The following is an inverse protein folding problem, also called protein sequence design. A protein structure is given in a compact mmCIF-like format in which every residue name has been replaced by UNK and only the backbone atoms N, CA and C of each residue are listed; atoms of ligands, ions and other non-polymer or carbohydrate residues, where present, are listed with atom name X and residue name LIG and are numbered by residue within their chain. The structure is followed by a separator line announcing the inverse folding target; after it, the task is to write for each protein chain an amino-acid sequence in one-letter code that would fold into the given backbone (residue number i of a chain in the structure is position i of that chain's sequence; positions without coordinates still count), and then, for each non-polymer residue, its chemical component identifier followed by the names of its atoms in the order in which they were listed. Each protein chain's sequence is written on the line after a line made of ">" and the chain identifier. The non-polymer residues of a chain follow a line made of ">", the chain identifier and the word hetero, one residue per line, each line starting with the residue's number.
data_IF_743608910433
#
_entry.id   IF_743608910433
#
_cell.length_a   1.000
_cell.length_b   1.000
_cell.length_c   1.000
_cell.angle_alpha   90.00
_cell.angle_beta   90.00
_cell.angle_gamma   90.00
#
_symmetry.space_group_name_H-M   'P 1'
#
loop_
_entity.id
_entity.type
_entity.pdbx_description
1 polymer ?
#
# COMPACT_ATOMS: atom_id res chain seq x y z
N UNK A 1 -16.13 -31.67 -41.05
CA UNK A 1 -15.00 -31.22 -40.79
C UNK A 1 -15.21 -31.05 -39.29
N UNK A 2 -14.86 -32.29 -38.00
CA UNK A 2 -15.24 -32.48 -36.56
C UNK A 2 -14.17 -31.73 -35.92
N UNK A 3 -14.21 -30.74 -35.20
CA UNK A 3 -13.33 -29.66 -34.58
C UNK A 3 -13.21 -29.75 -33.13
N UNK A 4 -12.26 -31.47 -32.77
CA UNK A 4 -12.60 -31.92 -31.74
C UNK A 4 -11.66 -31.12 -30.60
N UNK A 5 -12.89 -30.37 -29.89
CA UNK A 5 -12.52 -29.21 -28.89
C UNK A 5 -11.80 -30.53 -27.73
N UNK A 6 -10.61 -30.83 -27.66
CA UNK A 6 -10.07 -31.28 -26.49
C UNK A 6 -9.93 -30.79 -24.99
N UNK A 7 -10.32 -31.48 -23.69
CA UNK A 7 -10.80 -30.54 -22.46
C UNK A 7 -9.12 -29.85 -22.60
N UNK A 8 -9.39 -28.36 -22.25
CA UNK A 8 -8.26 -27.65 -22.38
C UNK A 8 -7.92 -28.02 -20.54
N UNK A 9 -6.79 -28.90 -20.12
CA UNK A 9 -6.41 -29.33 -19.07
C UNK A 9 -6.16 -28.15 -17.95
N UNK A 10 -7.21 -27.34 -17.28
CA UNK A 10 -6.69 -26.78 -16.17
C UNK A 10 -5.82 -26.72 -14.89
N UNK A 11 -4.47 -26.47 -16.02
CA UNK A 11 -3.61 -26.35 -14.91
C UNK A 11 -3.66 -25.20 -14.20
N UNK A 12 -3.31 -25.37 -12.92
CA UNK A 12 -3.41 -24.39 -11.66
C UNK A 12 -1.66 -23.68 -12.32
N UNK A 13 -1.76 -22.51 -12.48
CA UNK A 13 -1.07 -22.06 -12.52
C UNK A 13 0.10 -21.28 -11.54
N UNK A 14 1.27 -20.67 -11.04
CA UNK A 14 1.97 -20.68 -10.30
C UNK A 14 2.80 -19.29 -10.86
N UNK A 15 2.39 -17.86 -10.54
CA UNK A 15 3.84 -16.98 -10.75
C UNK A 15 4.24 -16.00 -9.37
N UNK A 16 5.25 -15.90 -9.61
CA UNK A 16 5.85 -14.80 -8.80
C UNK A 16 6.18 -13.81 -9.43
N UNK A 17 6.24 -12.42 -9.24
CA UNK A 17 6.46 -11.14 -9.58
C UNK A 17 7.37 -10.23 -8.90
N UNK A 18 7.94 -9.19 -8.73
CA UNK A 18 8.65 -8.05 -8.65
C UNK A 18 8.22 -6.66 -9.20
N UNK A 19 7.73 -5.96 -8.60
CA UNK A 19 6.99 -4.73 -8.85
C UNK A 19 7.89 -3.14 -8.41
N UNK A 20 7.89 -2.28 -9.29
CA UNK A 20 7.94 -0.73 -8.15
C UNK A 20 7.06 -0.59 -8.43
N UNK A 21 6.67 0.52 -7.58
CA UNK A 21 5.79 1.30 -7.12
C UNK A 21 6.31 3.04 -6.94
N UNK A 22 5.37 3.94 -7.15
CA UNK A 22 4.99 5.09 -6.57
C UNK A 22 3.63 5.11 -5.52
N UNK A 23 4.11 5.58 -4.22
CA UNK A 23 2.99 5.40 -3.08
C UNK A 23 2.47 7.03 -3.12
N UNK A 24 0.98 7.33 -3.51
CA UNK A 24 0.59 8.89 -3.62
C UNK A 24 -0.60 8.68 -2.57
N UNK A 25 -0.25 9.31 -1.54
CA UNK A 25 -1.37 9.38 -0.10
C UNK A 25 -1.58 11.07 -0.04
N UNK A 26 -3.29 11.65 0.15
CA UNK A 26 -3.46 13.21 0.12
C UNK A 26 -3.18 13.37 1.62
N UNK A 27 -3.21 14.49 2.26
CA UNK A 27 -3.07 15.19 3.98
C UNK A 27 -4.44 14.58 4.16
N UNK A 28 -4.32 14.20 5.85
CA UNK A 28 -5.45 13.62 6.20
C UNK A 28 -5.51 14.71 7.27
N UNK A 29 -6.70 15.38 7.91
CA UNK A 29 -6.97 16.45 8.36
C UNK A 29 -8.17 15.95 9.50
N UNK A 30 -7.54 16.26 10.72
CA UNK A 30 -8.94 16.07 11.91
C UNK A 30 -8.17 16.46 13.41
N UNK A 31 -9.03 16.48 14.31
CA UNK A 31 -8.86 16.83 15.82
C UNK A 31 -8.02 18.00 15.70
N UNK A 32 -7.75 18.85 15.25
CA UNK A 32 -6.70 19.45 14.94
C UNK A 32 -5.20 19.73 14.54
N UNK A 33 -5.03 18.18 14.09
CA UNK A 33 -4.14 17.94 13.02
C UNK A 33 -3.72 17.75 11.88
N UNK A 34 -2.61 17.98 11.09
CA UNK A 34 -2.85 17.70 9.68
C UNK A 34 -1.37 16.77 9.61
N UNK A 35 -1.95 15.64 8.99
CA UNK A 35 -0.93 14.45 8.85
C UNK A 35 -0.79 14.40 6.91
N UNK A 36 0.84 14.84 6.55
CA UNK A 36 0.99 14.73 5.36
C UNK A 36 2.30 13.97 5.06
N UNK A 37 1.97 12.71 4.35
CA UNK A 37 3.19 12.07 4.12
C UNK A 37 3.72 12.76 2.73
N UNK A 38 5.11 11.72 2.72
CA UNK A 38 5.93 12.21 1.21
C UNK A 38 5.22 10.99 0.33
N UNK A 39 5.39 10.84 -0.91
CA UNK A 39 5.29 10.44 -2.17
C UNK A 39 6.39 9.04 -2.26
N UNK A 40 6.79 8.48 -1.36
CA UNK A 40 8.16 7.20 -1.81
C UNK A 40 7.61 6.57 -2.52
N UNK A 41 8.78 6.25 -3.28
CA UNK A 41 8.81 4.58 -4.26
C UNK A 41 8.55 3.68 -3.47
N UNK A 42 8.61 2.41 -3.75
CA UNK A 42 9.04 1.18 -2.64
C UNK A 42 8.60 -0.07 -3.98
N UNK A 43 8.92 -1.23 -3.36
CA UNK A 43 9.41 -2.44 -3.91
C UNK A 43 8.28 -3.31 -3.70
N UNK A 44 7.90 -4.52 -4.63
CA UNK A 44 6.46 -5.41 -4.17
C UNK A 44 6.72 -6.58 -4.20
N UNK A 45 7.01 -7.69 -3.74
CA UNK A 45 7.02 -8.83 -4.29
C UNK A 45 5.71 -9.82 -4.18
N UNK A 46 5.22 -10.61 -5.47
CA UNK A 46 4.10 -10.87 -5.50
C UNK A 46 4.26 -12.52 -5.98
N UNK A 47 3.46 -13.23 -5.15
CA UNK A 47 2.88 -15.03 -5.49
C UNK A 47 1.72 -15.15 -5.85
N UNK A 48 1.10 -15.40 -6.85
CA UNK A 48 -0.06 -15.55 -7.41
C UNK A 48 0.13 -17.00 -7.83
N UNK A 49 -1.16 -17.70 -7.75
CA UNK A 49 -1.91 -18.80 -7.84
C UNK A 49 -3.23 -18.66 -8.77
N UNK A 50 -3.06 -18.72 -9.83
CA UNK A 50 -4.20 -19.36 -10.31
C UNK A 50 -4.95 -20.76 -10.28
N UNK A 51 -6.08 -20.67 -9.80
CA UNK A 51 -6.73 -22.31 -9.61
C UNK A 51 -7.97 -22.54 -10.73
N UNK A 52 -8.20 -21.37 -11.47
CA UNK A 52 -8.78 -21.47 -12.92
C UNK A 52 -8.50 -20.07 -13.70
N UNK A 53 -8.87 -20.42 -15.11
CA UNK A 53 -8.90 -19.46 -15.95
C UNK A 53 -9.30 -18.11 -15.31
N UNK A 54 -10.17 -18.09 -14.44
CA UNK A 54 -10.98 -16.93 -13.77
C UNK A 54 -10.28 -16.16 -12.39
N UNK A 55 -10.08 -17.27 -11.62
CA UNK A 55 -9.77 -17.01 -10.60
C UNK A 55 -8.97 -17.63 -9.76
N UNK A 56 -8.23 -16.78 -9.02
CA UNK A 56 -7.01 -17.07 -8.06
C UNK A 56 -6.86 -16.59 -7.13
N UNK A 57 -5.89 -16.81 -6.20
CA UNK A 57 -5.52 -15.69 -5.42
C UNK A 57 -4.13 -15.57 -4.93
N UNK A 58 -3.55 -14.50 -4.54
CA UNK A 58 -2.22 -13.77 -4.69
C UNK A 58 -1.72 -13.31 -3.30
N UNK A 59 -0.39 -13.91 -2.58
CA UNK A 59 0.32 -13.41 -1.52
C UNK A 59 1.00 -11.86 -2.02
N UNK A 60 0.82 -10.93 -1.36
CA UNK A 60 2.02 -9.66 -1.28
C UNK A 60 2.73 -9.46 -0.30
N UNK A 61 4.20 -8.95 -0.43
CA UNK A 61 4.86 -8.36 0.33
C UNK A 61 5.05 -6.82 -0.46
N UNK A 62 5.16 -5.96 0.83
CA UNK A 62 6.07 -4.48 0.19
C UNK A 62 6.49 -3.68 0.81
N UNK A 63 7.34 -3.37 0.67
CA UNK A 63 8.57 -1.80 1.32
C UNK A 63 8.88 -1.09 0.93
N UNK A 64 8.67 0.25 1.44
CA UNK A 64 8.54 1.79 1.24
C UNK A 64 9.33 2.07 2.35
N UNK A 65 9.97 4.02 2.33
CA UNK A 65 10.08 4.77 3.34
C UNK A 65 9.55 5.61 2.99
N UNK A 66 9.04 6.18 3.98
CA UNK A 66 8.24 7.59 3.86
C UNK A 66 8.72 8.63 5.44
N UNK A 67 8.40 9.58 4.53
CA UNK A 67 8.62 11.23 5.59
C UNK A 67 6.85 11.39 6.26
N UNK A 68 6.59 11.27 7.28
CA UNK A 68 4.91 11.47 7.38
C UNK A 68 5.11 12.89 8.38
N UNK A 69 4.72 13.96 7.90
CA UNK A 69 4.54 15.74 8.34
C UNK A 69 3.35 15.43 8.94
N UNK A 70 3.63 15.78 10.45
CA UNK A 70 2.73 16.14 11.45
C UNK A 70 2.68 18.09 11.48
N UNK A 71 1.52 18.30 11.32
CA UNK A 71 1.33 20.20 11.39
C UNK A 71 0.12 20.43 12.63
N UNK A 72 0.33 21.00 13.84
CA UNK A 72 -0.99 20.87 14.42
C UNK A 72 -0.78 22.29 15.41
N UNK A 73 -1.69 22.91 16.35
CA UNK A 73 -1.89 23.21 17.59
C UNK A 73 -1.50 22.52 18.68
N UNK A 74 -0.45 21.91 19.45
CA UNK A 74 -0.50 21.46 20.34
C UNK A 74 -0.82 22.33 21.58
N UNK A 75 -2.34 21.51 22.06
CA UNK A 75 -2.95 22.33 23.34
C UNK A 75 -1.74 22.01 24.57
N UNK A 76 -0.71 22.16 25.20
CA UNK A 76 0.16 22.78 26.02
C UNK A 76 -0.65 23.10 26.98
N UNK A 77 -1.62 22.57 28.33
CA UNK A 77 -2.04 23.52 29.16
C UNK A 77 -1.02 24.26 29.74
N UNK A 78 -1.37 25.59 29.49
CA UNK A 78 -0.53 26.46 29.94
C UNK A 78 -0.64 26.74 31.37
N UNK A 79 0.91 25.97 31.71
CA UNK A 79 0.87 26.98 32.61
C UNK A 79 2.03 28.41 32.65
N UNK A 80 0.88 29.51 32.65
CA UNK A 80 1.50 30.79 32.69
C UNK A 80 2.20 31.31 33.64
N UNK A 81 3.80 30.86 33.24
CA UNK A 81 4.32 32.10 33.92
C UNK A 81 4.72 33.11 33.34
N UNK A 82 5.84 34.31 33.83
CA UNK A 82 4.95 35.87 33.36
C UNK A 82 5.62 35.55 31.89
N UNK A 83 6.32 34.54 30.69
CA UNK A 83 6.31 34.68 29.24
C UNK A 83 5.13 34.10 28.83
N UNK A 84 4.70 33.92 28.51
CA UNK A 84 3.18 32.69 28.13
C UNK A 84 3.25 33.54 26.52
N UNK A 85 4.01 31.97 25.87
CA UNK A 85 3.59 31.60 24.37
C UNK A 85 2.68 32.13 24.22
N UNK A 86 1.84 32.64 22.79
CA UNK A 86 0.56 33.09 22.88
C UNK A 86 -0.19 31.75 21.54
N UNK A 87 -1.05 31.48 23.06
CA UNK A 87 -1.96 30.37 22.25
C UNK A 87 -2.20 30.44 20.43
N UNK A 88 -1.53 29.72 19.75
CA UNK A 88 -1.21 29.12 18.32
C UNK A 88 -0.39 29.15 17.68
N UNK A 89 1.01 28.78 18.48
CA UNK A 89 1.87 28.12 17.98
C UNK A 89 1.69 27.31 16.95
N UNK A 90 2.18 26.90 15.70
CA UNK A 90 1.25 25.66 14.88
C UNK A 90 3.26 24.75 15.18
N UNK A 91 2.92 24.06 15.62
CA UNK A 91 4.04 22.86 15.52
C UNK A 91 4.32 21.79 14.31
N UNK A 92 5.46 21.85 13.74
CA UNK A 92 5.55 20.51 12.86
C UNK A 92 6.80 19.52 13.31
N UNK A 93 6.29 18.23 12.57
CA UNK A 93 6.91 17.31 13.55
C UNK A 93 7.28 16.50 12.16
N UNK A 94 8.11 15.82 11.84
CA UNK A 94 8.55 14.96 10.54
C UNK A 94 9.20 13.77 11.01
N UNK A 95 7.99 12.97 10.55
CA UNK A 95 8.83 11.59 11.11
C UNK A 95 9.28 10.27 9.81
N UNK A 96 10.10 10.50 10.18
CA UNK A 96 10.73 9.16 9.22
C UNK A 96 10.14 7.77 9.96
N UNK A 97 10.00 7.12 8.67
CA UNK A 97 9.22 5.66 9.01
C UNK A 97 9.46 4.23 7.51
N UNK A 98 9.99 3.48 8.20
CA UNK A 98 9.36 2.30 7.57
C UNK A 98 8.09 1.45 6.99
N UNK A 99 7.97 1.60 5.96
CA UNK A 99 6.59 0.89 6.26
C UNK A 99 6.42 -0.63 5.30
N UNK A 100 6.32 -1.73 6.26
CA UNK A 100 6.55 -2.89 5.27
C UNK A 100 4.66 -3.35 5.67
N UNK A 101 4.51 -3.81 4.46
CA UNK A 101 2.74 -4.38 4.16
C UNK A 101 3.15 -5.70 3.61
N UNK A 102 2.25 -6.52 3.97
CA UNK A 102 1.69 -7.77 4.28
C UNK A 102 0.15 -8.28 3.65
N UNK A 103 0.09 -8.63 2.51
CA UNK A 103 -1.72 -8.67 2.27
C UNK A 103 -1.73 -10.19 1.64
N UNK A 104 -2.83 -10.64 1.49
CA UNK A 104 -3.54 -11.45 0.81
C UNK A 104 -4.71 -11.56 -0.39
N UNK A 105 -4.98 -11.39 -1.37
CA UNK A 105 -5.89 -11.07 -2.55
C UNK A 105 -6.30 -12.12 -2.88
N UNK A 106 -7.88 -11.79 -3.30
CA UNK A 106 -8.20 -12.89 -4.41
C UNK A 106 -8.37 -11.73 -5.46
N UNK A 107 -8.21 -12.03 -6.64
CA UNK A 107 -8.45 -12.20 -8.55
C UNK A 107 -9.04 -12.66 -8.91
N UNK A 108 -9.44 -11.58 -9.77
CA UNK A 108 -9.95 -12.54 -11.09
C UNK A 108 -9.39 -11.52 -12.58
N UNK A 109 -9.16 -12.57 -13.42
CA UNK A 109 -8.15 -12.82 -14.65
C UNK A 109 -8.90 -13.19 -15.89
N UNK A 110 -8.88 -12.12 -17.31
CA UNK A 110 -9.25 -13.13 -18.43
C UNK A 110 -8.09 -13.45 -18.89
N UNK A 111 -7.87 -14.85 -18.82
CA UNK A 111 -6.49 -15.70 -19.23
C UNK A 111 -6.66 -15.73 -20.65
N UNK A 112 -7.48 -15.44 -21.73
CA UNK A 112 -7.48 -16.10 -23.26
C UNK A 112 -6.83 -15.00 -23.71
N UNK A 113 -6.55 -14.10 -23.62
CA UNK A 113 -5.65 -13.33 -24.21
C UNK A 113 -4.32 -13.11 -24.03
N UNK A 114 -3.40 -12.83 -25.13
CA UNK A 114 -2.06 -12.16 -24.88
C UNK A 114 -2.06 -11.13 -23.84
N UNK A 115 -2.77 -9.79 -23.68
CA UNK A 115 -2.60 -9.35 -22.63
C UNK A 115 -4.14 -9.57 -21.75
N UNK A 116 -3.55 -9.84 -20.22
CA UNK A 116 -4.42 -10.53 -19.50
C UNK A 116 -5.01 -9.54 -18.29
N UNK A 117 -5.93 -8.68 -18.56
CA UNK A 117 -6.66 -7.50 -17.55
C UNK A 117 -6.85 -8.77 -16.72
N UNK A 118 -6.69 -8.04 -15.25
CA UNK A 118 -7.54 -8.52 -13.92
C UNK A 118 -7.82 -7.28 -12.62
N UNK A 119 -8.23 -7.76 -11.96
CA UNK A 119 -9.06 -7.19 -10.98
C UNK A 119 -8.32 -7.55 -9.85
N UNK A 120 -8.54 -7.34 -8.38
CA UNK A 120 -8.28 -7.73 -6.90
C UNK A 120 -8.83 -6.94 -6.03
N UNK A 121 -8.82 -7.67 -4.78
CA UNK A 121 -9.20 -7.29 -3.50
C UNK A 121 -9.14 -7.95 -3.02
N UNK A 122 -8.27 -7.63 -1.44
CA UNK A 122 -8.33 -8.69 -0.44
C UNK A 122 -8.19 -7.67 0.79
N UNK A 123 -7.02 -7.94 1.49
CA UNK A 123 -6.76 -7.48 3.34
C UNK A 123 -5.38 -7.85 3.54
N UNK A 124 -5.17 -7.07 4.07
CA UNK A 124 -3.34 -6.80 4.82
C UNK A 124 -3.21 -6.36 5.84
N UNK A 125 -1.95 -6.50 6.13
CA UNK A 125 -1.31 -5.49 7.66
C UNK A 125 -0.55 -4.50 7.04
N UNK A 126 -0.05 -3.59 7.81
CA UNK A 126 0.26 -2.87 7.03
C UNK A 126 1.77 -2.14 8.66
N UNK A 127 2.63 -2.86 8.75
CA UNK A 127 3.17 -2.09 9.66
C UNK A 127 4.79 -0.74 9.55
N UNK A 128 4.36 0.22 10.43
CA UNK A 128 4.97 1.32 10.27
C UNK A 128 6.16 1.13 11.69
N UNK A 129 7.02 1.29 10.63
CA UNK A 129 8.32 1.68 12.20
C UNK A 129 8.59 2.85 12.03
N UNK A 130 9.06 3.87 12.79
CA UNK A 130 9.93 4.87 12.56
C UNK A 130 11.41 4.89 12.56
N UNK A 131 12.14 5.60 12.03
CA UNK A 131 13.42 4.90 12.20
C UNK A 131 14.00 5.49 13.67
N UNK A 132 15.25 4.76 13.68
CA UNK A 132 16.07 5.05 15.49
C UNK A 132 16.29 6.14 15.78
N UNK A 133 16.41 6.18 16.51
CA UNK A 133 16.65 7.83 17.18
C UNK A 133 16.25 8.95 17.03
N UNK A 134 14.48 9.11 17.02
CA UNK A 134 13.78 9.64 16.99
C UNK A 134 13.22 9.83 18.05
N UNK A 135 13.06 10.74 18.55
CA UNK A 135 11.83 10.81 20.27
C UNK A 135 10.50 10.90 19.85
N UNK A 136 9.63 10.75 21.23
CA UNK A 136 8.21 10.75 20.92
C UNK A 136 7.70 10.66 19.85
N UNK A 137 8.05 9.21 19.47
CA UNK A 137 7.50 8.32 17.92
C UNK A 137 6.91 7.24 18.63
N UNK A 138 5.97 6.48 17.24
CA UNK A 138 5.74 5.17 17.88
C UNK A 138 5.36 3.99 17.00
N UNK A 139 5.99 3.06 16.58
CA UNK A 139 5.40 2.29 15.73
C UNK A 139 4.04 2.13 15.60
N UNK A 140 3.59 2.16 14.40
CA UNK A 140 2.10 1.70 14.20
C UNK A 140 1.94 0.13 13.50
N UNK A 141 0.38 -0.23 13.67
CA UNK A 141 0.46 -1.12 13.06
C UNK A 141 -1.68 -1.19 12.49
N UNK A 142 -1.26 -1.32 11.05
CA UNK A 142 -3.10 -1.54 10.87
C UNK A 142 -3.43 -2.33 9.82
N UNK A 143 -4.65 -2.55 10.10
CA UNK A 143 -5.25 -3.63 8.71
C UNK A 143 -5.70 -2.74 7.61
N UNK A 144 -5.10 -3.46 6.44
CA UNK A 144 -5.62 -2.78 5.15
C UNK A 144 -6.77 -3.13 4.66
N UNK A 145 -7.12 -2.89 3.34
CA UNK A 145 -8.33 -3.03 2.39
C UNK A 145 -7.39 -3.14 1.15
N UNK A 146 -7.14 -3.97 0.33
CA UNK A 146 -6.60 -3.55 -0.34
C UNK A 146 -7.57 -4.29 -1.88
N UNK A 147 -7.51 -3.07 -2.92
CA UNK A 147 -8.02 -3.21 -4.20
C UNK A 147 -6.97 -2.90 -5.45
N UNK A 148 -7.69 -3.05 -6.39
CA UNK A 148 -6.60 -2.97 -7.52
C UNK A 148 -6.94 -3.54 -9.32
N UNK A 149 -6.30 -2.54 -10.17
CA UNK A 149 -6.74 -3.77 -11.31
C UNK A 149 -5.27 -3.35 -11.95
N UNK A 150 -4.92 -4.30 -13.29
CA UNK A 150 -3.78 -3.91 -13.93
C UNK A 150 -4.13 -4.94 -15.29
N UNK A 151 -3.02 -4.92 -16.16
CA UNK A 151 -2.63 -6.08 -17.28
C UNK A 151 -1.30 -6.93 -16.68
N UNK A 152 -1.36 -8.26 -17.40
CA UNK A 152 -0.40 -9.33 -17.38
C UNK A 152 -0.04 -9.35 -19.01
N UNK A 153 1.12 -8.75 -19.37
CA UNK A 153 1.70 -8.93 -20.95
C UNK A 153 2.97 -10.20 -20.65
N UNK A 154 2.76 -11.21 -21.70
CA UNK A 154 3.43 -12.25 -21.57
C UNK A 154 4.15 -11.73 -22.97
N UNK A 155 5.05 -11.60 -22.93
CA UNK A 155 6.53 -11.16 -23.95
C UNK A 155 7.14 -12.37 -24.18
N UNK A 156 7.23 -13.59 -23.32
CA UNK A 156 7.95 -14.87 -23.74
C UNK A 156 7.39 -15.85 -23.17
N UNK A 157 7.09 -17.08 -23.48
CA UNK A 157 6.88 -18.26 -22.77
C UNK A 157 7.67 -18.15 -21.31
N UNK A 158 7.14 -17.87 -19.99
CA UNK A 158 7.18 -17.88 -18.55
C UNK A 158 7.43 -16.60 -18.27
N UNK A 159 7.70 -15.37 -18.71
CA UNK A 159 8.26 -14.08 -18.72
C UNK A 159 7.65 -13.09 -18.98
N UNK A 160 6.52 -12.53 -18.25
CA UNK A 160 5.89 -11.46 -18.87
C UNK A 160 6.04 -9.85 -17.45
N UNK A 161 4.88 -8.61 -18.39
CA UNK A 161 5.49 -7.25 -17.66
C UNK A 161 4.12 -7.52 -16.94
N UNK A 162 3.81 -6.93 -15.47
CA UNK A 162 2.88 -6.41 -15.10
C UNK A 162 2.60 -4.80 -14.76
N UNK A 163 1.84 -4.26 -15.27
CA UNK A 163 1.44 -3.21 -15.36
C UNK A 163 0.06 -2.74 -13.97
N UNK A 164 -0.02 -2.58 -12.77
CA UNK A 164 -0.88 -2.33 -12.08
C UNK A 164 -1.19 -0.76 -11.03
N UNK A 165 -2.62 -1.08 -10.67
CA UNK A 165 -2.96 0.12 -10.17
C UNK A 165 -3.61 -0.43 -9.01
N UNK A 166 -2.71 -0.03 -7.53
CA UNK A 166 -3.45 -1.17 -6.14
C UNK A 166 -3.92 0.64 -5.34
N UNK A 167 -4.88 0.07 -4.62
CA UNK A 167 -5.29 0.96 -3.47
C UNK A 167 -5.28 0.32 -2.20
N UNK A 168 -5.09 1.02 -1.38
CA UNK A 168 -4.66 0.94 0.24
C UNK A 168 -5.68 1.80 0.94
N UNK A 169 -6.57 1.36 1.62
CA UNK A 169 -7.54 1.75 2.66
C UNK A 169 -7.25 1.44 3.94
N UNK A 170 -7.13 2.34 4.90
CA UNK A 170 -6.60 1.93 6.00
C UNK A 170 -6.81 3.37 7.10
N UNK A 171 -6.90 3.19 8.33
CA UNK A 171 -6.48 4.62 9.42
C UNK A 171 -5.76 4.88 9.14
N UNK A 172 -5.26 6.08 9.36
CA UNK A 172 -4.40 7.44 8.97
C UNK A 172 -3.41 6.89 10.49
N UNK A 173 -1.99 6.87 10.07
CA UNK A 173 -1.28 6.50 11.20
C UNK A 173 -0.72 7.30 12.38
N UNK A 174 -0.78 7.38 13.55
CA UNK A 174 -0.70 7.97 14.79
C UNK A 174 0.58 7.65 14.95
N UNK A 175 2.03 8.46 14.57
CA UNK A 175 3.52 7.90 14.84
C UNK A 175 4.06 9.15 15.81
N UNK A 176 3.42 10.21 15.29
CA UNK A 176 3.99 11.38 16.07
C UNK A 176 3.31 11.38 18.16
N UNK A 177 3.53 11.11 18.72
CA UNK A 177 3.14 11.21 20.39
C UNK A 177 2.34 12.12 20.81
N UNK A 178 3.21 13.69 20.54
CA UNK A 178 2.73 15.31 20.58
C UNK A 178 1.23 15.82 19.70
N UNK A 179 1.15 14.99 18.64
CA UNK A 179 -0.16 15.13 18.21
C UNK A 179 -1.21 14.32 18.34
N UNK A 180 -2.56 14.74 18.07
CA UNK A 180 -3.83 13.77 18.30
C UNK A 180 -4.12 13.36 16.81
N UNK A 181 -4.79 12.24 17.15
CA UNK A 181 -5.01 11.16 16.04
C UNK A 181 -6.10 11.63 14.94
N UNK A 182 -5.48 11.94 13.67
CA UNK A 182 -6.46 12.54 12.74
C UNK A 182 -7.88 11.70 12.60
N UNK A 183 -7.98 10.37 13.15
CA UNK A 183 -9.17 9.29 13.20
C UNK A 183 -9.71 9.07 11.96
N UNK A 184 -8.99 9.48 10.87
CA UNK A 184 -9.39 9.37 9.24
C UNK A 184 -9.11 8.11 8.52
N UNK A 185 -9.59 7.81 7.72
CA UNK A 185 -9.50 7.18 6.64
C UNK A 185 -8.55 7.76 5.66
N UNK A 186 -7.28 6.76 5.46
CA UNK A 186 -6.90 7.72 4.26
C UNK A 186 -7.05 6.46 2.85
N UNK A 187 -6.36 6.96 1.81
CA UNK A 187 -6.12 6.16 0.17
C UNK A 187 -5.27 6.49 0.13
N UNK A 188 -4.41 5.11 -0.32
CA UNK A 188 -2.93 5.11 -0.72
C UNK A 188 -2.92 4.77 -2.42
N UNK A 189 -3.08 5.42 -3.18
CA UNK A 189 -3.12 4.98 -4.00
C UNK A 189 -1.60 4.84 -4.91
N UNK A 190 -1.14 3.72 -5.98
CA UNK A 190 -0.03 2.90 -5.75
C UNK A 190 0.07 2.60 -7.08
N UNK A 191 0.36 3.09 -8.34
CA UNK A 191 0.69 3.09 -10.06
C UNK A 191 2.14 2.22 -9.82
N UNK A 192 1.71 0.75 -10.50
CA UNK A 192 2.85 -0.10 -10.57
C UNK A 192 3.37 -0.46 -11.55
N UNK A 193 4.78 -0.84 -11.93
CA UNK A 193 5.39 -1.50 -12.95
C UNK A 193 6.02 -2.98 -12.77
N UNK A 194 6.02 -4.08 -12.96
CA UNK A 194 6.79 -5.13 -12.70
C UNK A 194 7.12 -6.36 -13.73
N UNK A 195 7.94 -7.30 -13.53
CA UNK A 195 8.16 -8.34 -14.41
C UNK A 195 7.28 -9.60 -13.36
N UNK A 196 6.70 -10.67 -14.18
CA UNK A 196 6.21 -12.18 -13.63
C UNK A 196 7.14 -12.86 -13.93
N UNK A 197 7.57 -14.10 -13.28
CA UNK A 197 7.49 -15.38 -14.09
C UNK A 197 6.58 -16.50 -13.79
N UNK A 198 6.33 -17.05 -14.70
CA UNK A 198 5.41 -18.20 -14.59
C UNK A 198 6.09 -19.53 -14.52
N UNK A 199 5.60 -20.13 -13.92
CA UNK A 199 6.26 -21.37 -13.95
C UNK A 199 5.12 -22.84 -14.35
#
# INVERSE_FOLDING_TARGET
>A
MTLVMGPAALQAQTDVAASLYGSFRGTSNGNGTAESPSNPAGVMLEMRHISNPLVGYELNYSFNRSDEEYKGSVSTPQICTPNCVPAGNTVYQAVKANAHRVGADWFVSLSHLPVKPFALAGVGLLFISPDGGQSDVRGNTKPVFEYGAGVDWTVIPHLGLRFQYRGDLYHSPDLAKAFSSTNRFANTAKPMIGAYFRF
#
